data_IF_164875345153
#
_entry.id   IF_164875345153
#
_cell.length_a   1.000
_cell.length_b   1.000
_cell.length_c   1.000
_cell.angle_alpha   90.00
_cell.angle_beta   90.00
_cell.angle_gamma   90.00
#
_symmetry.space_group_name_H-M   'P 1'
#
loop_
_entity.id
_entity.type
_entity.pdbx_description
1 polymer ?
#
# COMPACT_ATOMS: atom_id res chain seq x y z
N UNK A 1 15.42 -19.34 -14.70
CA UNK A 1 14.10 -18.68 -14.51
C UNK A 1 13.17 -19.81 -14.96
N UNK A 2 13.07 -20.41 -13.07
CA UNK A 2 12.25 -21.74 -13.02
C UNK A 2 11.19 -22.03 -13.22
N UNK A 3 10.71 -23.00 -14.28
CA UNK A 3 9.17 -23.39 -14.38
C UNK A 3 8.21 -23.44 -13.76
N UNK A 4 7.14 -22.29 -13.41
CA UNK A 4 6.18 -22.84 -12.54
C UNK A 4 5.05 -23.57 -13.25
N UNK A 5 4.89 -24.28 -12.57
CA UNK A 5 4.17 -25.90 -12.93
C UNK A 5 2.29 -24.93 -13.09
N UNK A 6 1.73 -25.73 -13.15
CA UNK A 6 0.03 -25.36 -13.37
C UNK A 6 -0.63 -25.05 -11.77
N UNK A 7 -1.10 -23.96 -11.46
CA UNK A 7 -1.55 -23.54 -10.87
C UNK A 7 -3.03 -24.01 -10.62
N UNK A 8 -3.07 -24.84 -9.48
CA UNK A 8 -4.43 -25.82 -8.87
C UNK A 8 -5.07 -24.57 -8.32
N UNK A 9 -6.43 -24.86 -8.90
CA UNK A 9 -7.57 -23.94 -8.35
C UNK A 9 -8.99 -25.00 -8.13
N UNK A 10 -9.32 -25.39 -6.96
CA UNK A 10 -10.63 -25.79 -6.95
C UNK A 10 -11.80 -24.68 -7.66
N UNK A 11 -12.87 -25.35 -7.45
CA UNK A 11 -13.97 -25.38 -8.08
C UNK A 11 -14.44 -24.26 -7.66
N UNK A 12 -14.87 -23.66 -6.88
CA UNK A 12 -15.31 -22.79 -5.71
C UNK A 12 -14.60 -20.80 -5.98
N UNK A 13 -12.92 -21.32 -5.60
CA UNK A 13 -12.41 -20.21 -6.43
C UNK A 13 -12.33 -20.04 -7.45
N UNK A 14 -12.65 -20.72 -8.63
CA UNK A 14 -12.71 -20.12 -9.95
C UNK A 14 -13.94 -19.37 -10.22
N UNK A 15 -14.98 -19.85 -9.43
CA UNK A 15 -16.58 -19.14 -9.29
C UNK A 15 -15.86 -17.81 -8.75
N UNK A 16 -15.23 -17.38 -8.21
CA UNK A 16 -14.91 -16.79 -7.10
C UNK A 16 -13.97 -15.37 -7.89
N UNK A 17 -13.20 -15.69 -8.54
CA UNK A 17 -11.97 -15.63 -9.71
C UNK A 17 -12.94 -14.58 -10.82
N UNK A 18 -14.21 -15.71 -11.00
CA UNK A 18 -14.67 -15.13 -12.69
C UNK A 18 -15.72 -13.89 -12.32
N UNK A 19 -16.24 -13.87 -10.72
CA UNK A 19 -16.90 -13.07 -10.31
C UNK A 19 -15.92 -11.81 -9.91
N UNK A 20 -15.07 -11.81 -9.54
CA UNK A 20 -13.94 -10.42 -9.61
C UNK A 20 -13.61 -10.11 -10.84
N UNK A 21 -13.25 -11.08 -12.02
CA UNK A 21 -13.59 -10.74 -13.09
C UNK A 21 -14.19 -9.91 -13.93
N UNK A 22 -15.33 -10.06 -13.46
CA UNK A 22 -16.61 -9.49 -14.26
C UNK A 22 -16.99 -8.21 -13.27
N UNK A 23 -16.92 -8.00 -12.06
CA UNK A 23 -17.69 -7.13 -11.29
C UNK A 23 -16.48 -6.06 -10.61
N UNK A 24 -15.19 -6.26 -9.91
CA UNK A 24 -14.25 -5.60 -9.68
C UNK A 24 -13.71 -4.37 -10.70
N UNK A 25 -14.40 -3.32 -9.91
CA UNK A 25 -13.89 -1.88 -10.51
C UNK A 25 -12.64 -1.77 -10.91
N UNK A 26 -11.58 -2.32 -10.60
CA UNK A 26 -10.01 -2.10 -10.49
C UNK A 26 -9.57 -2.81 -11.18
N UNK A 27 -9.72 -2.21 -13.19
CA UNK A 27 -8.63 -2.58 -13.91
C UNK A 27 -7.50 -3.65 -13.45
N UNK A 28 -6.54 -3.40 -12.28
CA UNK A 28 -5.40 -4.04 -11.70
C UNK A 28 -5.73 -5.81 -11.30
N UNK A 29 -6.83 -5.71 -10.48
CA UNK A 29 -7.36 -6.71 -10.16
C UNK A 29 -7.81 -7.81 -10.90
N UNK A 30 -9.05 -7.41 -11.98
CA UNK A 30 -9.74 -8.30 -13.06
C UNK A 30 -8.25 -8.73 -13.73
N UNK A 31 -6.89 -7.93 -14.08
CA UNK A 31 -5.67 -8.11 -14.57
C UNK A 31 -5.54 -9.58 -14.26
N UNK A 32 -4.55 -9.29 -12.78
CA UNK A 32 -4.30 -10.52 -11.97
C UNK A 32 -5.25 -11.64 -11.75
N UNK A 33 -6.22 -11.45 -11.57
CA UNK A 33 -7.24 -12.64 -11.26
C UNK A 33 -7.43 -13.24 -13.14
N UNK A 34 -7.47 -12.48 -14.10
CA UNK A 34 -7.32 -13.37 -15.66
C UNK A 34 -6.30 -14.24 -15.49
N UNK A 35 -5.09 -13.34 -14.84
CA UNK A 35 -3.65 -14.19 -15.18
C UNK A 35 -3.94 -15.55 -14.89
N UNK A 36 -4.52 -15.36 -13.41
CA UNK A 36 -4.51 -16.96 -12.57
C UNK A 36 -5.54 -17.86 -13.00
N UNK A 37 -6.54 -16.94 -13.85
CA UNK A 37 -7.32 -18.11 -14.50
C UNK A 37 -6.99 -18.64 -16.00
N UNK A 38 -5.76 -17.83 -16.40
CA UNK A 38 -5.51 -18.47 -18.00
C UNK A 38 -4.36 -19.82 -17.35
N UNK A 39 -3.67 -19.31 -16.29
CA UNK A 39 -2.66 -20.14 -15.93
C UNK A 39 -3.28 -21.55 -15.70
N UNK A 40 -4.52 -21.35 -14.72
CA UNK A 40 -5.25 -23.25 -14.39
C UNK A 40 -5.68 -24.03 -15.25
N UNK A 41 -5.78 -22.93 -16.62
CA UNK A 41 -5.92 -23.64 -17.92
C UNK A 41 -5.05 -23.71 -19.14
N UNK A 42 -3.52 -24.16 -18.28
CA UNK A 42 -2.72 -24.18 -18.90
C UNK A 42 -2.17 -23.44 -19.79
N UNK A 43 -2.47 -22.23 -19.81
CA UNK A 43 -1.64 -21.18 -20.72
C UNK A 43 0.08 -21.13 -20.53
N UNK A 44 0.63 -20.64 -21.03
CA UNK A 44 1.88 -20.42 -21.04
C UNK A 44 2.13 -18.81 -20.22
N UNK A 45 3.27 -18.72 -18.82
CA UNK A 45 3.22 -17.90 -18.70
C UNK A 45 3.50 -15.90 -19.83
N UNK A 46 4.27 -16.68 -21.31
CA UNK A 46 4.51 -15.60 -22.24
C UNK A 46 3.05 -15.63 -23.03
N UNK A 47 2.04 -16.32 -23.22
CA UNK A 47 1.03 -16.50 -23.82
C UNK A 47 0.13 -15.09 -22.67
N UNK A 48 -0.07 -15.47 -21.88
CA UNK A 48 -0.48 -14.89 -20.87
C UNK A 48 -0.54 -13.52 -20.59
N UNK A 49 1.44 -13.07 -20.71
CA UNK A 49 1.67 -12.32 -20.50
C UNK A 49 0.80 -11.57 -22.31
N UNK A 50 1.44 -11.66 -23.01
CA UNK A 50 0.96 -10.77 -24.51
C UNK A 50 -0.47 -10.45 -24.48
N UNK A 51 -1.21 -12.00 -23.53
CA UNK A 51 -2.91 -11.19 -24.14
C UNK A 51 -3.10 -10.63 -23.13
N UNK A 52 -2.80 -10.28 -22.12
CA UNK A 52 -2.92 -8.97 -21.11
C UNK A 52 -1.89 -7.96 -21.30
N UNK A 53 -1.08 -8.09 -22.24
CA UNK A 53 -0.27 -7.07 -22.61
C UNK A 53 0.45 -6.53 -21.53
N UNK A 54 1.12 -7.37 -20.94
CA UNK A 54 2.25 -7.22 -19.70
C UNK A 54 3.74 -7.64 -19.69
N UNK A 55 4.46 -7.94 -18.92
CA UNK A 55 6.32 -8.20 -19.24
C UNK A 55 5.70 -9.64 -18.46
N UNK A 56 6.29 -10.80 -18.89
CA UNK A 56 6.59 -12.16 -18.47
C UNK A 56 6.46 -12.11 -16.98
N UNK A 57 8.33 -11.36 -16.14
CA UNK A 57 8.33 -11.23 -14.85
C UNK A 57 6.91 -10.71 -13.93
N UNK A 58 5.86 -9.82 -14.86
CA UNK A 58 4.73 -9.30 -13.56
C UNK A 58 3.93 -10.55 -13.48
N UNK A 59 3.39 -11.31 -14.82
CA UNK A 59 2.86 -12.53 -14.63
C UNK A 59 3.45 -13.80 -13.56
N UNK A 60 4.84 -14.12 -13.80
CA UNK A 60 5.41 -14.44 -12.54
C UNK A 60 5.18 -13.87 -11.50
N UNK A 61 5.40 -12.76 -11.07
CA UNK A 61 5.02 -12.49 -9.63
C UNK A 61 3.75 -12.29 -9.07
N UNK A 62 2.69 -12.26 -10.37
CA UNK A 62 1.33 -12.61 -9.70
C UNK A 62 0.99 -13.85 -9.70
N UNK A 63 1.37 -14.75 -10.37
CA UNK A 63 1.31 -16.27 -9.59
C UNK A 63 2.07 -16.83 -8.42
N UNK A 64 3.68 -16.18 -8.36
CA UNK A 64 4.18 -16.50 -6.96
C UNK A 64 3.04 -15.93 -5.79
N UNK A 65 2.52 -14.70 -5.91
CA UNK A 65 2.05 -14.22 -4.95
C UNK A 65 0.29 -14.72 -4.51
N UNK A 66 -0.33 -15.37 -5.73
CA UNK A 66 -1.75 -16.04 -5.53
C UNK A 66 -1.35 -17.68 -4.94
N UNK A 67 0.13 -18.33 -5.16
CA UNK A 67 0.25 -18.98 -4.42
C UNK A 67 0.54 -19.19 -3.15
N UNK A 68 0.92 -17.56 -2.94
CA UNK A 68 0.96 -17.66 -1.06
C UNK A 68 -0.14 -17.12 -0.43
N UNK A 69 -0.90 -16.25 -0.98
CA UNK A 69 -1.89 -15.23 -0.66
C UNK A 69 -3.27 -15.75 -0.98
N UNK A 70 -3.14 -16.39 -1.86
CA UNK A 70 -4.20 -16.97 -2.69
C UNK A 70 -5.35 -16.10 -3.31
N UNK A 71 -6.90 -15.51 -3.09
CA UNK A 71 -7.44 -14.61 -3.81
C UNK A 71 -6.99 -13.14 -3.65
N UNK A 72 -6.50 -12.84 -2.20
CA UNK A 72 -6.22 -11.65 -1.69
C UNK A 72 -5.21 -10.84 -2.59
N UNK A 73 -4.06 -12.09 -3.02
CA UNK A 73 -3.26 -11.25 -3.88
C UNK A 73 -3.05 -10.38 -4.87
N UNK A 74 -4.47 -10.18 -5.51
CA UNK A 74 -5.08 -9.82 -6.66
C UNK A 74 -4.83 -8.51 -5.66
N UNK A 75 -5.93 -7.93 -4.65
CA UNK A 75 -5.39 -6.48 -3.79
C UNK A 75 -4.24 -6.03 -4.03
N UNK A 76 -4.00 -4.50 -3.87
CA UNK A 76 -3.08 -3.51 -3.43
C UNK A 76 -2.54 -3.60 -1.67
N UNK A 77 -1.70 -4.34 -1.14
CA UNK A 77 -1.93 -4.01 0.30
C UNK A 77 -1.94 -2.55 0.71
N UNK A 78 -2.52 -2.82 1.69
CA UNK A 78 -2.84 -1.31 2.26
C UNK A 78 -1.34 -0.76 2.92
N UNK A 79 -1.69 1.01 3.00
CA UNK A 79 -0.39 1.46 3.47
C UNK A 79 0.74 1.91 2.48
N UNK A 80 0.57 1.49 0.86
CA UNK A 80 1.66 1.92 -0.06
C UNK A 80 2.47 3.34 0.41
N UNK A 81 3.92 3.58 -0.10
CA UNK A 81 4.74 5.28 0.55
C UNK A 81 5.43 4.86 1.55
N UNK A 82 6.18 5.72 1.10
CA UNK A 82 6.68 6.21 2.33
C UNK A 82 6.11 6.60 3.72
N UNK A 83 5.61 5.65 4.75
CA UNK A 83 5.32 6.20 5.90
C UNK A 83 5.89 7.90 7.01
N UNK A 84 4.92 8.42 6.60
CA UNK A 84 4.88 9.58 7.31
C UNK A 84 5.91 9.37 8.80
N UNK A 85 7.06 10.52 8.64
CA UNK A 85 8.28 10.15 10.05
C UNK A 85 7.53 10.40 11.54
N UNK A 86 7.15 11.17 11.28
CA UNK A 86 5.57 11.43 12.17
C UNK A 86 4.52 10.42 12.57
N UNK A 87 4.84 9.20 11.98
CA UNK A 87 3.33 8.86 12.19
C UNK A 87 3.89 7.40 13.38
N UNK A 88 5.03 7.19 13.49
CA UNK A 88 5.23 6.43 14.59
C UNK A 88 5.54 7.07 15.84
N UNK A 89 5.47 8.62 15.52
CA UNK A 89 6.43 9.57 16.78
C UNK A 89 4.81 9.71 17.92
N UNK A 90 5.22 9.39 19.47
CA UNK A 90 4.37 9.84 20.40
C UNK A 90 3.48 11.04 20.07
N UNK A 91 2.26 10.85 20.01
CA UNK A 91 1.72 12.41 19.32
C UNK A 91 1.63 12.92 20.76
N UNK A 92 1.35 12.42 22.02
CA UNK A 92 0.84 13.21 23.53
C UNK A 92 2.44 14.09 23.65
N UNK A 93 3.37 13.78 23.94
CA UNK A 93 4.72 14.40 23.83
C UNK A 93 5.13 15.06 22.77
N UNK A 94 4.71 14.80 21.30
CA UNK A 94 4.50 16.65 20.52
C UNK A 94 3.83 17.18 20.97
N UNK A 95 2.38 16.76 21.46
CA UNK A 95 1.74 17.97 21.76
C UNK A 95 2.12 18.88 23.17
N UNK A 96 2.26 18.17 23.61
CA UNK A 96 3.15 18.81 25.04
C UNK A 96 4.21 19.63 24.91
N UNK A 97 5.11 19.36 23.73
CA UNK A 97 6.45 20.48 23.32
C UNK A 97 5.73 21.68 22.65
N UNK A 98 4.82 21.39 21.62
CA UNK A 98 3.83 21.87 20.69
C UNK A 98 3.31 23.16 21.74
N UNK A 99 2.28 22.78 22.26
CA UNK A 99 0.83 23.94 22.87
C UNK A 99 1.33 24.55 23.14
N UNK A 100 3.06 25.04 24.17
CA UNK A 100 3.19 26.46 24.51
C UNK A 100 4.46 27.30 23.63
N UNK A 101 3.69 26.78 22.26
CA UNK A 101 4.71 27.16 21.10
C UNK A 101 3.98 28.15 20.28
N UNK A 102 4.49 29.26 20.23
CA UNK A 102 4.03 30.28 19.34
C UNK A 102 3.67 30.16 18.06
N UNK A 103 5.09 29.77 17.28
CA UNK A 103 5.22 28.87 16.09
C UNK A 103 5.13 27.92 15.81
N UNK A 104 4.67 27.46 14.11
CA UNK A 104 5.19 25.98 13.92
C UNK A 104 7.04 26.16 13.77
N UNK A 105 8.02 26.93 13.54
CA UNK A 105 9.23 26.35 13.69
C UNK A 105 9.67 26.43 14.85
N UNK A 106 9.34 27.78 15.90
CA UNK A 106 9.61 27.27 17.16
C UNK A 106 9.51 25.98 17.94
N UNK A 107 7.74 25.51 17.51
CA UNK A 107 7.39 23.88 17.91
C UNK A 107 8.21 22.61 17.25
N UNK A 108 8.89 23.02 16.09
CA UNK A 108 10.02 21.84 15.71
C UNK A 108 11.06 22.46 15.95
N UNK A 109 12.11 23.10 16.42
CA UNK A 109 12.93 23.36 16.84
C UNK A 109 12.94 22.03 18.20
N UNK A 110 11.68 22.72 19.28
CA UNK A 110 12.09 21.81 19.95
C UNK A 110 11.84 20.00 19.91
N UNK A 111 11.10 19.90 19.25
CA UNK A 111 10.37 18.82 18.57
C UNK A 111 12.04 18.21 18.11
N UNK A 112 13.11 18.51 17.44
CA UNK A 112 14.55 18.51 16.54
C UNK A 112 15.18 18.22 18.26
N UNK A 113 14.86 18.88 19.26
CA UNK A 113 16.05 18.76 20.08
C UNK A 113 15.57 17.51 21.47
N UNK A 114 14.35 17.47 21.46
CA UNK A 114 13.78 16.70 22.57
C UNK A 114 13.41 15.48 22.15
N UNK A 115 13.27 15.01 21.28
CA UNK A 115 12.73 13.93 20.04
C UNK A 115 13.58 13.60 18.98
N UNK A 116 14.72 13.91 18.61
CA UNK A 116 15.65 13.85 17.91
C UNK A 116 14.89 13.66 16.20
N UNK A 117 13.64 14.06 16.16
CA UNK A 117 13.13 14.31 15.08
C UNK A 117 13.01 15.07 14.23
N UNK A 118 13.44 15.01 12.66
CA UNK A 118 13.89 15.77 11.76
C UNK A 118 12.94 15.77 10.69
N UNK A 119 11.84 17.00 10.80
CA UNK A 119 10.91 17.06 9.70
C UNK A 119 11.03 18.39 9.52
N UNK A 120 10.44 18.92 8.03
CA UNK A 120 10.13 20.13 7.74
C UNK A 120 9.28 20.48 8.62
N UNK A 121 8.92 22.02 8.89
CA UNK A 121 8.26 22.99 9.00
C UNK A 121 6.89 22.69 8.81
N UNK A 122 6.70 22.30 7.14
CA UNK A 122 5.20 21.98 6.62
C UNK A 122 4.52 20.78 6.90
N UNK A 123 5.96 19.86 7.26
CA UNK A 123 5.56 18.08 7.61
C UNK A 123 4.84 18.25 9.17
N UNK A 124 5.45 19.23 9.81
CA UNK A 124 4.98 19.35 11.09
C UNK A 124 3.81 19.85 11.19
N UNK A 125 3.60 21.01 10.12
CA UNK A 125 2.53 21.64 10.55
C UNK A 125 1.01 20.98 9.63
N UNK A 126 1.44 20.11 8.69
CA UNK A 126 0.55 19.24 8.54
C UNK A 126 -0.54 17.74 9.31
N UNK A 127 0.57 17.82 10.14
CA UNK A 127 0.93 16.57 11.33
C UNK A 127 -0.42 17.28 11.95
N UNK A 128 0.34 18.18 12.76
CA UNK A 128 -0.51 19.08 13.44
C UNK A 128 -2.43 19.48 13.20
N UNK A 129 -2.06 20.07 11.88
CA UNK A 129 -3.85 19.88 11.38
C UNK A 129 -4.32 18.84 11.56
N UNK A 130 -3.87 17.73 10.89
CA UNK A 130 -4.21 16.10 10.64
C UNK A 130 -4.72 15.74 12.63
N UNK A 131 -3.58 16.26 13.23
CA UNK A 131 -4.07 15.49 14.52
C UNK A 131 -4.84 16.22 15.56
N UNK A 132 -5.35 17.66 14.70
CA UNK A 132 -6.32 18.74 15.45
C UNK A 132 -5.59 19.09 16.69
N UNK A 133 -3.85 19.36 16.98
CA UNK A 133 -3.27 19.92 18.09
C UNK A 133 -3.50 21.55 17.63
N UNK A 134 -3.88 22.18 18.17
CA UNK A 134 -3.58 24.06 18.56
C UNK A 134 -2.79 24.43 18.94
N UNK A 135 -2.09 25.16 18.06
CA UNK A 135 -0.92 26.45 18.74
C UNK A 135 -1.12 27.09 19.75
N UNK A 136 -0.87 27.59 20.72
CA UNK A 136 -0.99 28.83 21.33
C UNK A 136 -0.53 29.70 20.58
N UNK A 137 -2.00 30.52 20.28
CA UNK A 137 -2.37 31.72 19.92
C UNK A 137 -2.31 33.06 20.71
N UNK A 138 -1.45 33.42 20.69
CA UNK A 138 -1.13 34.78 21.31
C UNK A 138 -1.98 35.45 20.57
N UNK A 139 -3.16 36.18 21.82
CA UNK A 139 -4.23 36.81 21.18
C UNK A 139 -4.15 37.95 20.91
#
# INVERSE_FOLDING_TARGET
MGQIKRVEIDKATSVIIREIIKEDYRYRVRKRANAILYKSQDYSVKEIAKLLEVRADTVYEWICKYELEGVESFYDKQGRGRKSILKDSDADRIRELVINSPSVPVANAKVREKLKIFVHDNTLKNYLKKTKIELHKSK
#
